data_IF_181163807394
#
_entry.id   IF_181163807394
#
_cell.length_a   1.000
_cell.length_b   1.000
_cell.length_c   1.000
_cell.angle_alpha   90.00
_cell.angle_beta   90.00
_cell.angle_gamma   90.00
#
_symmetry.space_group_name_H-M   'P 1'
#
loop_
_entity.id
_entity.type
_entity.pdbx_description
1 polymer ?
#
# COMPACT_ATOMS: atom_id res chain seq x y z
N UNK A 1 18.35 14.61 3.06
CA UNK A 1 16.93 14.87 3.31
C UNK A 1 15.90 13.63 4.02
N UNK A 2 15.01 14.47 5.32
CA UNK A 2 14.98 13.80 6.12
C UNK A 2 13.08 12.69 5.72
N UNK A 3 12.91 11.75 5.72
CA UNK A 3 12.06 10.65 5.19
C UNK A 3 10.64 11.80 6.28
N UNK A 4 9.54 12.13 5.87
CA UNK A 4 8.58 12.50 6.05
C UNK A 4 7.20 12.00 5.91
N UNK A 5 6.66 10.95 7.02
CA UNK A 5 5.59 10.49 7.05
C UNK A 5 4.35 11.28 6.38
N UNK A 6 3.89 10.28 5.35
CA UNK A 6 2.33 10.83 4.66
C UNK A 6 1.29 10.95 5.67
N UNK A 7 0.33 11.80 5.40
CA UNK A 7 -0.62 11.57 6.69
C UNK A 7 -1.69 11.45 5.64
N UNK A 8 -1.69 11.35 4.30
CA UNK A 8 -2.94 10.50 3.38
C UNK A 8 -2.58 9.83 1.95
N UNK A 9 -3.15 8.82 1.50
CA UNK A 9 -2.67 8.65 -0.23
C UNK A 9 -2.29 9.42 -0.60
N UNK A 10 -3.41 10.83 -0.97
CA UNK A 10 -2.99 11.95 -2.24
C UNK A 10 -1.35 12.14 -1.71
N UNK A 11 -1.27 12.74 -0.29
CA UNK A 11 -0.08 13.40 -0.32
C UNK A 11 1.20 12.45 -0.44
N UNK A 12 1.36 11.37 -0.11
CA UNK A 12 2.27 10.02 -0.57
C UNK A 12 2.45 9.82 -1.67
N UNK A 13 1.42 9.89 -3.03
CA UNK A 13 1.40 9.65 -4.00
C UNK A 13 1.73 11.08 -4.75
N UNK A 14 1.95 12.16 -4.55
CA UNK A 14 2.22 13.73 -4.52
C UNK A 14 4.17 13.26 -4.64
N UNK A 15 3.91 13.12 -3.23
CA UNK A 15 5.54 12.85 -3.19
C UNK A 15 6.47 12.07 -3.55
N UNK A 16 6.05 11.03 -3.93
CA UNK A 16 6.57 9.47 -4.92
C UNK A 16 6.72 10.16 -6.42
N UNK A 17 5.99 10.69 -6.99
CA UNK A 17 5.73 11.24 -8.24
C UNK A 17 6.80 12.77 -8.04
N UNK A 18 7.45 13.72 -7.12
CA UNK A 18 7.95 14.95 -7.58
C UNK A 18 9.19 14.40 -7.40
N UNK A 19 9.54 13.11 -6.26
CA UNK A 19 10.94 12.19 -6.38
C UNK A 19 10.96 11.06 -6.97
N UNK A 20 10.39 11.05 -8.33
CA UNK A 20 10.66 10.45 -9.25
C UNK A 20 10.67 8.63 -9.32
N UNK A 21 10.49 8.33 -7.90
CA UNK A 21 10.21 7.07 -7.23
C UNK A 21 8.35 6.55 -7.21
N UNK A 22 7.66 6.71 -7.84
CA UNK A 22 6.52 6.36 -8.02
C UNK A 22 6.85 5.14 -8.85
N UNK A 23 7.27 5.34 -9.62
CA UNK A 23 7.36 3.97 -11.25
C UNK A 23 8.00 2.44 -9.52
N UNK A 24 9.19 3.21 -8.61
CA UNK A 24 9.80 2.09 -7.79
C UNK A 24 8.58 2.00 -6.44
N UNK A 25 7.54 2.50 -6.48
CA UNK A 25 6.31 2.08 -5.43
C UNK A 25 5.43 1.33 -6.30
N UNK A 26 5.04 1.20 -7.48
CA UNK A 26 4.19 0.39 -8.28
C UNK A 26 5.60 -0.67 -8.19
N UNK A 27 6.63 -1.03 -8.35
CA UNK A 27 7.04 -2.32 -8.80
C UNK A 27 6.95 -2.94 -7.14
N UNK A 28 7.30 -2.24 -6.34
CA UNK A 28 7.11 -2.46 -4.80
C UNK A 28 6.17 -3.30 -4.17
N UNK A 29 5.19 -2.88 -5.00
CA UNK A 29 4.01 -2.88 -4.52
C UNK A 29 3.12 -4.59 -5.25
N UNK A 30 3.10 -4.20 -6.68
CA UNK A 30 3.69 -5.56 -7.29
C UNK A 30 4.05 -6.52 -6.85
N UNK A 31 5.24 -6.43 -6.51
CA UNK A 31 6.35 -7.85 -6.00
C UNK A 31 5.71 -8.27 -4.76
N UNK A 32 5.22 -7.62 -3.89
CA UNK A 32 5.03 -7.31 -2.48
C UNK A 32 3.77 -8.42 -2.20
N UNK A 33 2.89 -8.08 -3.07
CA UNK A 33 1.29 -8.89 -3.61
C UNK A 33 1.65 -10.12 -4.54
N UNK A 34 2.77 -10.05 -5.11
CA UNK A 34 2.93 -11.73 -5.60
C UNK A 34 3.91 -12.07 -4.79
N UNK A 35 4.50 -11.75 -3.87
CA UNK A 35 5.07 -12.40 -2.58
C UNK A 35 3.82 -13.32 -1.89
N UNK A 36 2.81 -12.38 -1.42
CA UNK A 36 1.51 -13.02 -0.99
C UNK A 36 0.64 -13.53 -1.39
N UNK A 37 0.99 -14.03 -2.86
CA UNK A 37 0.11 -14.94 -3.72
C UNK A 37 -1.01 -14.27 -3.97
N UNK A 38 -1.15 -12.97 -4.02
CA UNK A 38 -2.05 -12.41 -5.09
C UNK A 38 -1.49 -11.81 -5.98
N UNK A 39 -1.67 -12.44 -7.52
CA UNK A 39 -1.59 -11.76 -8.54
C UNK A 39 -1.84 -10.42 -8.93
N UNK A 40 -1.61 -9.51 -8.05
CA UNK A 40 -2.15 -8.01 -8.51
C UNK A 40 -0.87 -7.61 -9.75
N UNK A 41 -0.99 -7.25 -10.99
CA UNK A 41 0.24 -6.62 -11.82
C UNK A 41 -0.66 -5.49 -12.07
N UNK A 42 -0.38 -4.29 -11.11
CA UNK A 42 -0.44 -2.99 -11.88
C UNK A 42 0.25 -2.64 -12.54
N UNK A 43 -0.36 -2.05 -13.84
CA UNK A 43 0.21 -1.87 -15.24
C UNK A 43 1.97 -0.59 -14.11
N UNK A 44 2.75 -0.51 -14.93
CA UNK A 44 4.04 0.59 -14.39
C UNK A 44 3.52 1.76 -14.98
N UNK A 45 2.66 1.90 -15.93
CA UNK A 45 2.18 3.36 -16.40
C UNK A 45 0.69 3.61 -15.57
N UNK A 46 0.62 3.06 -14.79
CA UNK A 46 -0.82 3.01 -14.20
C UNK A 46 -0.87 4.62 -13.36
N UNK A 47 -1.85 4.90 -13.12
CA UNK A 47 -2.03 6.61 -12.77
C UNK A 47 -1.88 6.75 -11.28
N UNK A 48 -1.64 7.85 -10.76
CA UNK A 48 -1.90 7.73 -8.66
C UNK A 48 -3.35 7.47 -8.66
N UNK A 49 -4.54 8.41 -9.42
CA UNK A 49 -5.92 8.02 -9.08
C UNK A 49 -6.05 6.60 -8.89
N UNK A 50 -5.91 6.17 -10.47
CA UNK A 50 -6.35 4.46 -10.29
C UNK A 50 -5.35 3.72 -9.49
N UNK A 51 -4.18 3.92 -9.42
CA UNK A 51 -3.47 2.83 -8.29
C UNK A 51 -4.34 3.04 -6.88
N UNK A 52 -4.85 3.86 -6.41
CA UNK A 52 -5.70 4.63 -5.29
C UNK A 52 -7.25 3.47 -5.55
N UNK A 53 -7.62 3.89 -6.60
CA UNK A 53 -8.62 3.02 -6.39
C UNK A 53 -9.02 1.68 -6.25
N UNK A 54 -8.03 1.11 -7.31
CA UNK A 54 -7.79 -0.29 -7.65
C UNK A 54 -7.13 -1.21 -6.64
N UNK A 55 -6.58 -0.45 -5.51
CA UNK A 55 -5.33 -1.01 -4.09
C UNK A 55 -6.88 -0.73 -3.28
N UNK A 56 -8.07 -0.10 -3.35
CA UNK A 56 -8.53 0.11 -2.13
C UNK A 56 -9.82 -1.37 -2.59
N UNK A 57 -10.14 -1.11 -3.76
CA UNK A 57 -10.95 -2.08 -4.52
C UNK A 57 -10.64 -3.98 -4.04
N UNK A 58 -9.25 -4.03 -4.19
CA UNK A 58 -8.31 -4.86 -4.11
C UNK A 58 -8.67 -5.27 -2.50
N UNK A 59 -8.09 -4.62 -1.51
CA UNK A 59 -7.99 -4.56 -0.45
C UNK A 59 -9.34 -4.54 0.53
N UNK A 60 -10.74 -4.14 0.08
CA UNK A 60 -12.08 -4.82 0.18
C UNK A 60 -12.10 -6.07 0.26
N UNK A 61 -11.84 -6.60 -0.87
CA UNK A 61 -12.37 -7.60 -1.74
C UNK A 61 -11.51 -9.17 -0.77
N UNK A 62 -10.15 -8.49 -0.51
CA UNK A 62 -9.49 -9.52 0.34
C UNK A 62 -9.92 -9.70 1.67
N UNK A 63 -10.23 -8.34 2.53
CA UNK A 63 -10.95 -8.76 3.79
C UNK A 63 -11.65 -9.33 3.88
N UNK A 64 -12.82 -9.16 2.41
CA UNK A 64 -14.41 -9.80 2.61
C UNK A 64 -14.05 -11.48 2.46
N UNK A 65 -13.28 -11.49 1.24
CA UNK A 65 -14.01 -12.60 0.16
C UNK A 65 -12.18 -14.03 0.79
N UNK A 66 -11.72 -13.12 0.92
CA UNK A 66 -10.11 -13.83 1.25
C UNK A 66 -9.24 -13.60 2.08
N UNK A 67 -9.71 -14.13 3.66
CA UNK A 67 -9.25 -13.27 4.47
C UNK A 67 -7.64 -13.42 5.09
N UNK A 68 -7.52 -14.73 4.77
CA UNK A 68 -6.08 -15.51 4.84
C UNK A 68 -5.30 -14.45 4.18
N UNK A 69 -5.21 -14.80 2.73
CA UNK A 69 -4.52 -13.88 1.79
C UNK A 69 -4.38 -12.62 2.25
N UNK A 70 -5.36 -11.63 2.79
CA UNK A 70 -5.34 -10.78 3.54
C UNK A 70 -4.04 -10.28 4.49
N UNK A 71 -4.28 -11.49 5.73
CA UNK A 71 -3.40 -11.51 6.83
C UNK A 71 -1.89 -11.62 6.53
N UNK A 72 -1.49 -12.80 4.86
CA UNK A 72 -0.33 -12.87 4.40
C UNK A 72 0.23 -11.42 3.99
N UNK A 73 -0.79 -11.07 3.27
CA UNK A 73 -0.54 -9.91 2.31
C UNK A 73 0.20 -9.07 3.70
N UNK A 74 -0.09 -8.26 4.43
CA UNK A 74 0.02 -7.55 5.74
C UNK A 74 1.11 -8.13 6.41
N UNK A 75 1.18 -9.24 6.40
CA UNK A 75 2.51 -9.50 7.18
C UNK A 75 3.90 -9.43 6.22
N UNK A 76 3.87 -9.94 4.65
CA UNK A 76 4.71 -10.02 3.89
C UNK A 76 5.22 -8.13 3.66
N UNK A 77 3.89 -7.18 3.64
CA UNK A 77 4.31 -6.21 3.55
C UNK A 77 5.19 -5.16 5.53
N UNK A 78 4.92 -6.18 5.95
CA UNK A 78 5.35 -5.65 7.51
C UNK A 78 4.33 -5.02 7.63
N UNK A 79 2.83 -4.32 7.72
CA UNK A 79 1.76 -3.63 8.03
C UNK A 79 1.97 -3.49 9.45
N UNK A 80 1.79 -2.74 10.32
CA UNK A 80 1.76 -2.79 12.18
C UNK A 80 0.40 -3.71 12.69
N UNK A 81 0.48 -4.85 13.09
CA UNK A 81 -0.69 -5.29 13.51
C UNK A 81 -1.69 -3.88 14.45
N UNK A 82 -1.01 -3.51 15.29
CA UNK A 82 -1.02 -2.47 15.92
C UNK A 82 -1.80 -1.41 15.55
N UNK A 83 -1.21 -0.72 14.34
CA UNK A 83 -1.96 -0.05 13.87
C UNK A 83 -3.49 -0.47 13.00
N UNK A 84 -3.28 -1.70 12.63
CA UNK A 84 -4.51 -2.58 12.24
C UNK A 84 -5.59 -2.72 13.64
N UNK A 85 -5.38 -3.40 14.71
CA UNK A 85 -6.27 -3.47 15.44
C UNK A 85 -7.12 -2.20 16.21
N UNK A 86 -6.50 -0.71 15.75
CA UNK A 86 -7.09 0.30 16.27
C UNK A 86 -8.10 1.02 15.02
N UNK A 87 -8.38 0.54 13.93
CA UNK A 87 -9.00 0.56 12.85
C UNK A 87 -10.46 0.18 13.24
N UNK A 88 -11.95 0.96 12.99
CA UNK A 88 -12.42 0.02 13.03
C UNK A 88 -12.99 -0.77 11.99
N UNK A 89 -13.78 -1.76 12.57
CA UNK A 89 -14.46 -2.77 11.68
C UNK A 89 -15.62 -2.65 10.99
N UNK A 90 -16.42 -1.52 11.69
CA UNK A 90 -17.74 -1.47 11.73
C UNK A 90 -18.22 -1.13 10.25
N UNK A 91 -17.61 -0.64 9.52
CA UNK A 91 -17.14 -0.12 7.94
C UNK A 91 -16.39 -0.27 7.23
N UNK A 92 -16.86 -1.73 6.47
CA UNK A 92 -15.80 -2.14 5.67
C UNK A 92 -15.53 -1.44 4.71
N UNK A 93 -15.91 -1.03 4.17
CA UNK A 93 -15.42 0.37 3.05
C UNK A 93 -14.43 1.44 3.25
N UNK A 94 -15.11 1.93 4.81
CA UNK A 94 -13.78 2.61 4.79
C UNK A 94 -12.33 2.15 5.63
N UNK A 95 -12.71 0.50 6.40
CA UNK A 95 -11.82 -0.02 6.81
C UNK A 95 -10.98 -0.61 5.74
N UNK A 96 -11.39 -0.74 4.72
CA UNK A 96 -10.07 -1.27 3.57
C UNK A 96 -9.61 0.29 3.10
N UNK A 97 -10.17 1.44 2.84
CA UNK A 97 -9.61 2.46 2.65
C UNK A 97 -8.30 2.87 3.43
N UNK A 98 -8.59 2.68 4.81
CA UNK A 98 -6.99 3.25 6.14
C UNK A 98 -6.54 1.84 6.01
N UNK A 99 -6.44 0.78 5.45
CA UNK A 99 -5.72 -0.31 5.49
C UNK A 99 -5.06 -0.50 3.92
N UNK A 100 -6.04 0.25 3.37
CA UNK A 100 -4.84 0.29 1.53
C UNK A 100 -4.16 1.61 1.96
N UNK A 101 -4.17 2.70 2.84
CA UNK A 101 -2.87 4.02 3.05
C UNK A 101 -2.22 3.08 3.93
N UNK A 102 -2.52 2.18 4.90
CA UNK A 102 -1.11 1.53 5.40
C UNK A 102 -0.23 0.48 4.72
N UNK A 103 -1.00 -0.01 3.75
CA UNK A 103 0.34 -0.86 2.80
C UNK A 103 0.55 0.22 2.21
N UNK A 104 0.66 0.95 1.35
CA UNK A 104 1.13 2.13 0.77
C UNK A 104 2.06 2.79 1.31
N UNK A 105 1.82 3.43 2.50
CA UNK A 105 2.89 3.82 3.55
C UNK A 105 4.01 3.26 3.90
N UNK A 106 3.44 1.68 4.10
CA UNK A 106 5.04 0.55 4.15
C UNK A 106 5.69 0.81 3.32
N UNK A 107 5.10 0.27 2.13
CA UNK A 107 5.59 0.31 0.68
C UNK A 107 6.41 1.55 0.04
N UNK A 108 6.35 2.63 0.60
CA UNK A 108 6.43 4.11 0.14
C UNK A 108 7.67 4.44 1.04
N UNK A 109 7.82 3.67 2.64
CA UNK A 109 8.95 3.81 3.79
C UNK A 109 10.17 3.05 3.08
N UNK A 110 9.81 1.62 2.41
CA UNK A 110 11.02 0.93 1.93
C UNK A 110 11.85 1.68 0.52
N UNK A 111 10.90 1.70 -0.33
CA UNK A 111 10.89 2.78 -1.61
C UNK A 111 12.15 3.82 -1.15
N UNK A 112 11.75 4.77 -0.44
CA UNK A 112 11.74 5.67 0.03
C UNK A 112 13.68 5.65 0.42
N UNK A 113 13.52 5.02 2.07
CA UNK A 113 15.06 4.49 2.00
C UNK A 113 15.86 3.85 1.57
N UNK A 114 15.26 3.06 0.54
CA UNK A 114 16.57 2.30 -0.46
C UNK A 114 16.83 3.53 -1.29
N UNK A 115 16.15 4.47 -1.51
CA UNK A 115 17.13 5.97 -2.59
C UNK A 115 17.45 6.38 -1.95
N UNK A 116 17.52 6.47 -0.76
CA UNK A 116 17.97 7.85 -0.06
C UNK A 116 19.40 6.92 0.88
N UNK A 117 19.68 5.84 1.24
CA UNK A 117 20.42 5.53 2.48
C UNK A 117 21.01 4.30 2.07
N UNK A 118 21.66 4.44 0.78
CA UNK A 118 22.38 3.16 0.55
C UNK A 118 24.01 2.99 1.02
#
# INVERSE_FOLDING_TARGET
MMFVAPQNTDLLLQEAEKLALYLSLVEQLNKDFNLANEGIDFPLSIAPDELKIQLHEKVYRMIQYKFAEYLNLLYIIDVSEAEIKKLDGSDLVLLAEQVAFLILKREWQKVWFRNHYK
#
